data_IF_703175179079
#
_entry.id   IF_703175179079
#
_cell.length_a   1.000
_cell.length_b   1.000
_cell.length_c   1.000
_cell.angle_alpha   90.00
_cell.angle_beta   90.00
_cell.angle_gamma   90.00
#
_symmetry.space_group_name_H-M   'P 1'
#
loop_
_entity.id
_entity.type
_entity.pdbx_description
1 polymer ?
#
# COMPACT_ATOMS: atom_id res chain seq x y z
N UNK A 1 -5.72 18.85 -14.85
CA UNK A 1 -5.20 19.33 -13.35
C UNK A 1 -4.00 18.55 -12.85
N UNK A 2 -2.54 18.43 -13.41
CA UNK A 2 -1.20 17.90 -13.16
C UNK A 2 -1.39 17.20 -11.71
N UNK A 3 -0.96 16.19 -11.84
CA UNK A 3 -1.12 14.84 -10.73
C UNK A 3 0.64 15.82 -10.05
N UNK A 4 0.32 15.85 -8.87
CA UNK A 4 1.78 16.29 -8.03
C UNK A 4 2.44 15.13 -8.21
N UNK A 5 3.64 15.74 -8.59
CA UNK A 5 4.41 14.15 -8.69
C UNK A 5 6.02 14.43 -7.38
N UNK A 6 6.21 13.57 -6.70
CA UNK A 6 7.28 13.28 -5.88
C UNK A 6 8.22 11.87 -6.14
N UNK A 7 9.71 12.51 -6.90
CA UNK A 7 10.56 11.29 -7.41
C UNK A 7 11.37 11.31 -6.65
N UNK A 8 12.43 10.66 -6.40
CA UNK A 8 13.85 10.41 -6.15
C UNK A 8 13.98 10.75 -4.75
N UNK A 9 12.72 10.71 -3.66
CA UNK A 9 13.01 11.27 -2.27
C UNK A 9 13.35 9.84 -1.63
N UNK A 10 14.58 9.92 -0.28
CA UNK A 10 13.96 9.26 0.83
C UNK A 10 13.14 10.10 1.82
N UNK A 11 12.08 9.19 1.84
CA UNK A 11 10.94 9.69 2.69
C UNK A 11 11.19 8.97 4.31
N UNK A 12 11.21 9.54 5.31
CA UNK A 12 11.62 9.35 6.71
C UNK A 12 10.27 9.91 7.95
N UNK A 13 10.09 8.69 8.65
CA UNK A 13 8.95 9.56 9.98
C UNK A 13 8.20 8.56 9.92
N UNK A 14 7.18 8.66 11.21
CA UNK A 14 5.80 7.44 11.40
C UNK A 14 4.77 7.57 10.46
N UNK A 15 4.50 8.91 9.99
CA UNK A 15 3.36 9.15 8.78
C UNK A 15 4.34 10.09 7.22
N UNK A 16 4.98 10.09 6.81
CA UNK A 16 5.56 10.92 6.06
C UNK A 16 4.66 11.65 4.56
N UNK A 17 3.15 11.42 4.81
CA UNK A 17 2.87 11.65 3.43
C UNK A 17 1.33 11.69 4.30
N UNK A 18 1.14 11.39 5.18
CA UNK A 18 -0.16 11.91 5.86
C UNK A 18 -1.52 12.64 5.19
N UNK A 19 -2.60 11.86 5.36
CA UNK A 19 -3.79 12.72 4.72
C UNK A 19 -3.43 13.07 3.00
N UNK A 20 -2.15 12.85 2.12
CA UNK A 20 -1.79 13.32 0.87
C UNK A 20 -2.93 12.73 -0.35
N UNK A 21 -2.90 13.69 -0.73
CA UNK A 21 -4.01 13.68 -2.00
C UNK A 21 -3.52 13.38 -3.68
N UNK A 22 -3.79 12.64 -4.42
CA UNK A 22 -3.56 13.20 -5.73
C UNK A 22 -1.99 12.66 -6.28
N UNK A 23 -1.56 12.14 -5.33
CA UNK A 23 0.08 12.35 -5.88
C UNK A 23 0.55 11.11 -6.51
N UNK A 24 1.18 11.29 -7.44
CA UNK A 24 2.53 10.58 -8.35
C UNK A 24 3.62 10.26 -7.59
N UNK A 25 3.81 8.91 -7.07
CA UNK A 25 5.41 9.11 -6.03
C UNK A 25 5.95 8.18 -7.21
N UNK A 26 7.49 8.48 -7.17
CA UNK A 26 8.59 7.63 -8.36
C UNK A 26 9.63 7.47 -7.38
N UNK A 27 10.03 6.25 -7.81
CA UNK A 27 11.67 5.98 -7.77
C UNK A 27 11.78 6.60 -5.77
N UNK A 28 11.18 6.49 -5.07
CA UNK A 28 11.09 6.75 -3.72
C UNK A 28 11.29 5.60 -2.58
N UNK A 29 12.11 5.92 -1.52
CA UNK A 29 12.09 5.21 -0.49
C UNK A 29 11.36 5.49 1.05
N UNK A 30 10.99 4.94 1.06
CA UNK A 30 10.21 4.96 2.59
C UNK A 30 10.75 4.14 3.51
N UNK A 31 11.49 4.81 4.47
CA UNK A 31 11.46 3.79 5.84
C UNK A 31 11.36 4.88 7.40
N UNK A 32 11.70 3.92 8.49
CA UNK A 32 11.37 4.60 9.64
C UNK A 32 10.03 5.06 9.81
N UNK A 33 8.83 4.37 8.80
CA UNK A 33 7.72 4.73 8.96
C UNK A 33 6.63 3.36 9.76
N UNK A 34 5.81 4.13 10.51
CA UNK A 34 4.67 3.01 11.40
C UNK A 34 3.84 3.30 9.46
N UNK A 35 2.91 4.08 9.32
CA UNK A 35 1.89 4.30 8.20
C UNK A 35 2.01 5.35 7.61
N UNK A 36 2.58 4.96 6.57
CA UNK A 36 3.10 6.51 5.39
C UNK A 36 2.20 7.35 4.89
N UNK A 37 1.15 6.36 4.31
CA UNK A 37 -0.09 7.54 3.65
C UNK A 37 -1.41 7.07 4.83
N UNK A 38 -1.48 6.66 5.67
CA UNK A 38 -2.61 7.24 6.71
C UNK A 38 -3.68 8.11 6.41
N UNK A 39 -4.70 7.48 6.05
CA UNK A 39 -6.15 8.59 5.42
C UNK A 39 -5.84 8.89 4.19
N UNK A 40 -5.05 8.49 3.35
CA UNK A 40 -4.64 9.02 2.20
C UNK A 40 -5.80 8.36 0.50
N UNK A 41 -5.61 9.37 -0.66
CA UNK A 41 -6.52 9.46 -1.38
C UNK A 41 -5.83 9.37 -2.79
N UNK A 42 -6.10 8.73 -3.53
CA UNK A 42 -5.92 8.98 -4.98
C UNK A 42 -4.10 8.99 -5.55
N UNK A 43 -3.71 8.02 -4.79
CA UNK A 43 -2.32 7.56 -5.24
C UNK A 43 -1.47 6.45 -5.79
N UNK A 44 -0.65 6.81 -6.64
CA UNK A 44 -0.14 6.34 -7.69
C UNK A 44 1.49 5.81 -6.74
N UNK A 45 1.97 4.68 -6.91
CA UNK A 45 3.69 4.60 -6.49
C UNK A 45 3.95 3.50 -7.59
N UNK A 46 5.28 4.06 -8.45
CA UNK A 46 6.16 3.54 -9.33
C UNK A 46 7.43 3.22 -8.92
N UNK A 47 7.85 1.99 -8.92
CA UNK A 47 8.98 1.57 -8.52
C UNK A 47 9.85 2.57 -6.93
N UNK A 48 8.68 2.42 -6.35
CA UNK A 48 9.09 2.84 -4.74
C UNK A 48 9.24 1.23 -4.26
N UNK A 49 9.98 1.85 -2.53
CA UNK A 49 10.31 0.52 -1.88
C UNK A 49 9.67 1.52 -0.95
N UNK A 50 8.79 0.14 0.09
CA UNK A 50 8.22 0.97 1.33
C UNK A 50 8.47 -0.03 2.12
N UNK A 51 8.93 0.51 3.30
CA UNK A 51 9.32 0.04 4.69
C UNK A 51 8.78 0.21 6.07
N UNK A 52 8.05 -0.36 6.33
CA UNK A 52 7.00 0.20 7.29
C UNK A 52 6.21 -0.75 8.00
N UNK A 53 5.47 -0.83 9.54
CA UNK A 53 4.90 -1.64 10.04
C UNK A 53 3.11 -2.07 9.48
N UNK A 54 2.52 -0.88 9.89
CA UNK A 54 1.33 -0.47 9.20
C UNK A 54 1.19 0.26 7.86
N UNK A 55 1.93 -0.67 6.67
CA UNK A 55 1.72 0.10 5.28
C UNK A 55 0.17 0.39 4.75
N UNK A 56 0.55 1.78 4.36
CA UNK A 56 -1.19 2.05 3.61
C UNK A 56 -2.55 1.61 4.43
N UNK A 57 -2.74 2.39 5.72
CA UNK A 57 -3.86 2.27 6.32
C UNK A 57 -5.21 3.17 5.71
N UNK A 58 -5.96 2.96 5.77
CA UNK A 58 -7.22 3.97 4.82
C UNK A 58 -7.11 4.52 3.95
N UNK A 59 -6.33 3.92 2.79
CA UNK A 59 -6.26 4.51 1.16
C UNK A 59 -7.45 3.96 0.58
N UNK A 60 -7.87 5.09 -0.07
CA UNK A 60 -8.98 5.18 -0.93
C UNK A 60 -8.06 5.42 -2.76
N UNK A 61 -8.48 4.25 -3.35
CA UNK A 61 -7.44 4.74 -5.06
C UNK A 61 -6.17 4.78 -4.96
N UNK A 62 -5.60 3.46 -4.88
CA UNK A 62 -3.93 2.90 -5.21
C UNK A 62 -4.02 2.53 -5.85
N UNK A 63 -3.36 2.63 -6.90
CA UNK A 63 -2.15 1.85 -8.01
C UNK A 63 -0.69 2.12 -7.70
N UNK A 64 0.00 0.34 -7.03
CA UNK A 64 1.79 0.40 -6.91
C UNK A 64 1.77 -0.16 -8.17
N UNK A 65 3.20 0.22 -9.23
CA UNK A 65 3.55 -0.77 -10.25
C UNK A 65 4.93 -0.73 -9.77
N UNK A 66 5.48 -2.32 -9.92
CA UNK A 66 6.77 -2.55 -9.64
C UNK A 66 7.38 -2.23 -8.26
N UNK A 67 6.31 -2.19 -7.19
CA UNK A 67 6.86 -1.47 -5.88
C UNK A 67 7.39 -2.64 -4.78
N UNK A 68 8.07 -2.42 -3.82
CA UNK A 68 8.58 -3.31 -3.10
C UNK A 68 7.81 -2.54 -1.64
N UNK A 69 7.19 -3.90 -0.79
CA UNK A 69 6.92 -4.17 0.39
C UNK A 69 8.08 -4.54 1.12
N UNK A 70 8.22 -3.94 2.46
CA UNK A 70 9.55 -4.53 3.33
C UNK A 70 8.99 -4.64 4.77
N UNK A 71 9.09 -5.43 5.20
CA UNK A 71 8.61 -5.91 6.78
C UNK A 71 7.17 -5.32 7.25
N UNK A 72 6.52 -4.83 6.23
CA UNK A 72 5.05 -4.75 6.29
C UNK A 72 4.48 -6.29 6.78
N UNK A 73 4.00 -6.18 8.39
CA UNK A 73 3.06 -7.36 8.30
C UNK A 73 1.34 -6.94 8.61
N UNK A 74 1.17 -5.45 8.54
CA UNK A 74 0.11 -5.00 8.47
C UNK A 74 -0.30 -4.03 7.67
N UNK A 75 -0.76 -4.51 6.39
CA UNK A 75 -0.89 -3.91 5.36
C UNK A 75 -1.95 -3.70 4.81
N UNK A 76 -2.72 -2.77 4.04
CA UNK A 76 -3.78 -2.11 3.68
C UNK A 76 -5.11 -2.73 4.34
N UNK A 77 -5.05 -1.98 5.62
CA UNK A 77 -5.90 -1.82 6.73
C UNK A 77 -7.05 -1.18 6.10
N UNK A 78 -8.71 -1.73 6.01
CA UNK A 78 -9.65 -1.19 5.42
C UNK A 78 -9.46 -0.06 4.35
N UNK A 79 -8.51 -0.64 3.21
CA UNK A 79 -8.46 0.16 2.00
C UNK A 79 -9.28 -0.21 0.59
N UNK A 80 -9.75 0.83 0.31
CA UNK A 80 -10.77 0.53 -0.88
C UNK A 80 -10.11 1.30 -2.35
N UNK A 81 -10.61 0.53 -3.20
CA UNK A 81 -10.10 0.50 -4.63
C UNK A 81 -8.88 0.81 -4.61
N UNK A 82 -8.27 -0.40 -4.49
CA UNK A 82 -6.72 -0.36 -4.58
C UNK A 82 -6.05 -1.25 -5.63
N UNK A 83 -5.18 -0.98 -6.57
CA UNK A 83 -4.61 -2.09 -7.60
C UNK A 83 -3.43 -2.01 -7.64
N UNK A 84 -2.71 -2.97 -6.55
CA UNK A 84 -1.11 -3.00 -6.11
C UNK A 84 -0.58 -4.14 -6.17
N UNK A 85 0.68 -3.86 -7.34
CA UNK A 85 1.83 -5.09 -7.18
C UNK A 85 2.98 -4.88 -6.77
N UNK A 86 3.58 -5.93 -5.50
CA UNK A 86 4.41 -6.09 -4.91
C UNK A 86 5.69 -7.15 -5.74
N UNK A 87 7.06 -6.62 -5.99
CA UNK A 87 7.95 -7.39 -6.36
C UNK A 87 8.49 -8.27 -5.45
N UNK A 88 8.61 -8.38 -3.94
CA UNK A 88 8.68 -8.62 -2.94
C UNK A 88 7.32 -9.21 -1.69
N UNK A 89 7.48 -10.57 -0.84
CA UNK A 89 6.84 -11.02 -0.59
C UNK A 89 5.97 -10.09 0.50
N UNK A 90 5.00 -9.89 0.89
CA UNK A 90 4.15 -9.07 1.78
C UNK A 90 4.09 -10.18 3.07
N UNK A 91 4.10 -9.61 4.10
CA UNK A 91 4.05 -9.93 4.59
C UNK A 91 3.47 -10.01 5.91
N UNK A 92 2.01 -9.16 5.98
CA UNK A 92 0.51 -9.57 6.33
C UNK A 92 -0.31 -8.35 5.85
N UNK A 93 -1.08 -9.35 5.43
CA UNK A 93 -2.28 -8.23 5.54
C UNK A 93 -3.48 -7.81 6.28
N UNK A 94 -4.45 -6.56 6.89
CA UNK A 94 -5.59 -6.71 7.33
C UNK A 94 -7.02 -6.03 7.15
N UNK A 95 -7.74 -6.68 6.35
CA UNK A 95 -9.08 -6.47 6.68
C UNK A 95 -9.45 -5.40 5.46
N UNK A 96 -8.55 -5.49 4.18
CA UNK A 96 -8.75 -5.23 3.26
C UNK A 96 -10.30 -4.95 2.28
N UNK A 97 -11.10 -3.74 1.72
CA UNK A 97 -12.12 -3.61 1.60
C UNK A 97 -12.70 -3.98 0.35
N UNK A 98 -11.68 -3.57 -0.68
CA UNK A 98 -11.76 -3.68 -2.17
C UNK A 98 -10.59 -3.35 -2.74
N UNK A 99 -10.11 -4.55 -3.22
CA UNK A 99 -8.52 -4.36 -3.29
C UNK A 99 -8.05 -6.14 -4.55
N UNK A 100 -7.41 -5.52 -5.40
CA UNK A 100 -6.50 -6.67 -6.22
C UNK A 100 -4.79 -6.49 -5.89
N UNK A 101 -4.58 -7.55 -5.28
CA UNK A 101 -3.24 -7.62 -4.88
C UNK A 101 -2.36 -8.56 -5.04
N UNK A 102 -1.18 -8.51 -5.44
CA UNK A 102 -0.72 -9.13 -6.77
C UNK A 102 0.90 -9.33 -5.81
N UNK A 103 1.65 -10.52 -5.40
CA UNK A 103 2.90 -10.24 -5.23
C UNK A 103 3.24 -11.91 -5.06
N UNK A 104 4.86 -12.44 -4.86
CA UNK A 104 5.48 -13.75 -5.02
C UNK A 104 5.14 -14.16 -3.98
N UNK A 105 4.62 -13.92 -2.80
CA UNK A 105 4.27 -14.60 -1.29
C UNK A 105 3.41 -13.56 -0.87
N UNK A 106 2.68 -14.08 -0.34
CA UNK A 106 1.81 -13.76 1.16
C UNK A 106 2.44 -14.22 2.72
N UNK A 107 2.57 -13.31 3.59
CA UNK A 107 2.36 -14.13 5.17
C UNK A 107 0.87 -13.88 5.74
N UNK A 108 0.53 -13.54 6.16
CA UNK A 108 -1.37 -13.55 7.72
C UNK A 108 -1.60 -12.81 6.78
N UNK A 109 -2.74 -13.43 6.53
CA UNK A 109 -4.07 -12.69 5.71
C UNK A 109 -5.04 -12.54 6.71
N UNK A 110 -5.34 -11.54 7.61
CA UNK A 110 -6.61 -11.23 8.05
C UNK A 110 -7.32 -10.72 7.91
N UNK A 111 -8.84 -11.50 8.01
CA UNK A 111 -10.04 -11.05 7.18
C UNK A 111 -11.31 -11.87 8.31
N UNK A 112 -11.44 -10.64 9.26
CA UNK A 112 -12.17 -11.20 10.53
C UNK A 112 -13.14 -9.41 10.54
N UNK A 113 -13.31 -8.84 10.02
CA UNK A 113 -14.32 -7.80 10.03
C UNK A 113 -16.16 -8.36 9.27
N UNK A 114 -16.75 -8.67 10.11
CA UNK A 114 -18.04 -9.40 9.04
C UNK A 114 -18.36 -8.07 8.17
N UNK A 115 -18.47 -7.19 8.14
CA UNK A 115 -18.82 -5.69 7.24
C UNK A 115 -18.36 -5.85 5.94
N UNK A 116 -17.41 -6.85 5.89
CA UNK A 116 -16.43 -6.76 4.82
C UNK A 116 -17.26 -7.30 3.59
N UNK A 117 -17.63 -7.11 2.44
CA UNK A 117 -17.63 -8.27 1.42
C UNK A 117 -16.00 -8.69 0.88
N UNK A 118 -16.20 -10.51 0.83
CA UNK A 118 -14.98 -10.46 0.41
C UNK A 118 -15.04 -10.74 -1.00
N UNK A 119 -16.64 -10.33 -1.92
CA UNK A 119 -16.43 -10.47 -3.17
C UNK A 119 -15.47 -9.65 -4.31
N UNK A 120 -15.52 -8.64 -3.21
CA UNK A 120 -14.23 -7.47 -3.73
C UNK A 120 -12.82 -7.42 -3.23
N UNK A 121 -12.30 -8.91 -2.84
CA UNK A 121 -11.18 -9.24 -2.37
C UNK A 121 -10.45 -9.72 -3.47
N UNK A 122 -9.27 -9.87 -4.06
CA UNK A 122 -8.28 -10.63 -4.86
C UNK A 122 -7.05 -10.55 -4.40
N UNK A 123 -6.35 -11.65 -4.03
CA UNK A 123 -4.82 -11.69 -3.63
C UNK A 123 -4.50 -12.76 -4.41
N UNK A 124 -3.26 -12.32 -5.29
CA UNK A 124 -2.95 -13.41 -6.52
C UNK A 124 -1.26 -13.43 -6.19
N UNK A 125 -0.95 -14.94 -5.62
CA UNK A 125 0.69 -14.78 -6.18
C UNK A 125 1.16 -15.17 -7.60
N UNK A 126 2.06 -14.16 -7.61
CA UNK A 126 2.78 -14.16 -8.87
C UNK A 126 3.75 -15.47 -8.84
N UNK A 127 4.78 -15.77 -10.30
CA UNK A 127 5.34 -16.31 -10.54
C UNK A 127 6.63 -16.28 -10.53
#
# INVERSE_FOLDING_TARGET
>A
MGTNTITQQLLTGERALFQAQDLAIRDCVFENGESPLKESRGITFENCTIESLQGLCYVDGLTMRDCRLINTTRAFEYCTDIDAQSTTRIDGIVNPTSVIIRAPQFGEIVQNDPAIDRSQITIVETE
#
